data_IF_072156541114
#
_entry.id   IF_072156541114
#
_cell.length_a   1.000
_cell.length_b   1.000
_cell.length_c   1.000
_cell.angle_alpha   90.00
_cell.angle_beta   90.00
_cell.angle_gamma   90.00
#
_symmetry.space_group_name_H-M   'P 1'
#
loop_
_entity.id
_entity.type
_entity.pdbx_description
1 polymer ?
#
# COMPACT_ATOMS: atom_id res chain seq x y z
N UNK A 1 26.32 -5.23 -3.66
CA UNK A 1 25.20 -5.69 -2.45
C UNK A 1 24.06 -5.35 -3.05
N UNK A 2 23.01 -6.65 -3.31
CA UNK A 2 22.05 -6.56 -3.89
C UNK A 2 20.68 -5.81 -2.65
N UNK A 3 21.10 -4.52 -3.17
CA UNK A 3 19.40 -3.81 -2.57
C UNK A 3 18.97 -4.52 -3.23
N UNK A 4 17.88 -5.43 -2.68
CA UNK A 4 16.41 -5.63 -2.67
C UNK A 4 15.56 -4.82 -2.41
N UNK A 5 14.95 -3.47 -3.22
CA UNK A 5 13.96 -2.93 -3.63
C UNK A 5 13.23 -3.51 -2.74
N UNK A 6 12.85 -3.63 -1.45
CA UNK A 6 12.15 -4.06 -0.66
C UNK A 6 10.40 -3.64 -1.19
N UNK A 7 10.09 -4.36 -1.87
CA UNK A 7 8.57 -3.75 -2.10
C UNK A 7 7.66 -4.79 -1.74
N UNK A 8 6.96 -4.28 -0.25
CA UNK A 8 6.10 -4.76 0.34
C UNK A 8 4.82 -4.63 -0.08
N UNK A 9 3.80 -5.70 -0.34
CA UNK A 9 2.23 -5.31 -0.92
C UNK A 9 1.48 -6.01 0.43
N UNK A 10 0.29 -5.11 0.61
CA UNK A 10 -0.85 -5.32 1.44
C UNK A 10 -1.58 -4.89 1.21
N UNK A 11 -3.05 -5.91 1.35
CA UNK A 11 -4.22 -5.30 1.11
C UNK A 11 -5.07 -4.73 2.67
N UNK A 12 -5.73 -4.00 2.30
CA UNK A 12 -6.62 -3.14 3.29
C UNK A 12 -7.72 -2.48 2.68
N UNK A 13 -8.48 -2.65 4.26
CA UNK A 13 -10.02 -2.33 3.86
C UNK A 13 -10.81 -1.30 3.88
N UNK A 14 -11.03 0.06 2.87
CA UNK A 14 -11.32 1.12 3.23
C UNK A 14 -12.35 1.60 2.49
N UNK A 15 -12.95 2.08 2.70
CA UNK A 15 -14.32 2.90 2.00
C UNK A 15 -15.34 1.89 1.72
N UNK A 16 -15.17 0.90 2.65
CA UNK A 16 -16.28 -0.39 2.26
C UNK A 16 -15.83 -1.28 0.87
N UNK A 17 -14.35 -1.34 0.47
CA UNK A 17 -13.71 -2.18 -0.24
C UNK A 17 -12.55 -2.09 0.16
N UNK A 18 -11.58 -3.56 -1.16
CA UNK A 18 -10.59 -3.83 -0.40
C UNK A 18 -10.03 -2.38 -1.66
N UNK A 19 -8.33 -2.30 -0.78
CA UNK A 19 -7.62 -1.69 -2.09
C UNK A 19 -6.17 -2.60 -1.12
N UNK A 20 -5.22 -2.64 -2.70
CA UNK A 20 -4.19 -2.92 -2.53
C UNK A 20 -2.95 -1.71 -2.24
N UNK A 21 -2.62 -2.11 -0.95
CA UNK A 21 -1.11 -0.84 -0.92
C UNK A 21 -0.13 -1.51 -1.47
N UNK A 22 0.88 -1.09 -1.54
CA UNK A 22 2.34 -0.64 -2.00
C UNK A 22 3.29 -0.36 -1.47
N UNK A 23 4.38 -0.57 -0.62
CA UNK A 23 5.60 0.63 -0.11
C UNK A 23 6.70 -0.26 -0.81
N UNK A 24 7.17 0.98 -1.66
CA UNK A 24 8.76 0.95 -2.58
C UNK A 24 9.14 2.57 -2.02
N UNK A 25 10.34 2.22 -1.78
CA UNK A 25 11.85 2.99 -1.10
C UNK A 25 10.88 4.58 -0.55
N UNK A 26 10.22 3.93 0.72
CA UNK A 26 9.65 4.76 1.82
C UNK A 26 8.28 5.59 1.10
N UNK A 27 7.61 4.84 0.13
CA UNK A 27 6.58 5.85 -0.90
C UNK A 27 5.44 4.82 -1.18
N UNK A 28 4.34 5.24 -0.85
CA UNK A 28 2.91 4.31 -1.05
C UNK A 28 2.52 4.40 -2.57
N UNK A 29 2.08 3.61 -2.85
CA UNK A 29 1.11 3.50 -3.81
C UNK A 29 -0.04 2.48 -3.52
N UNK A 30 -1.23 2.89 -4.34
CA UNK A 30 -2.40 1.95 -3.59
C UNK A 30 -3.30 1.83 -4.92
N UNK A 31 -3.97 0.89 -5.18
CA UNK A 31 -4.84 0.22 -6.50
C UNK A 31 -6.25 -0.56 -5.60
N UNK A 32 -7.46 -0.20 -6.00
CA UNK A 32 -8.57 -1.16 -5.92
C UNK A 32 -8.03 -2.82 -6.07
N UNK A 33 -8.35 -3.53 -5.34
CA UNK A 33 -8.35 -4.93 -5.17
C UNK A 33 -8.68 -5.74 -6.75
N UNK A 34 -10.01 -4.96 -7.07
CA UNK A 34 -10.84 -5.94 -8.27
C UNK A 34 -10.21 -5.18 -9.54
N UNK A 35 -9.65 -4.03 -9.32
CA UNK A 35 -9.56 -3.02 -10.97
C UNK A 35 -8.10 -3.35 -11.21
N UNK A 36 -7.95 -4.18 -12.06
CA UNK A 36 -6.06 -3.71 -12.75
C UNK A 36 -6.26 -2.64 -13.54
N UNK A 37 -5.91 -1.42 -12.37
CA UNK A 37 -5.62 0.17 -12.88
C UNK A 37 -4.30 0.21 -12.40
N UNK A 38 -4.00 1.44 -12.84
CA UNK A 38 -2.74 2.47 -12.15
C UNK A 38 -2.52 2.15 -10.97
N UNK A 39 -1.10 2.07 -10.40
CA UNK A 39 -1.30 2.16 -8.82
C UNK A 39 -0.99 4.08 -8.86
N UNK A 40 -1.85 4.53 -7.74
CA UNK A 40 -1.93 5.96 -7.21
C UNK A 40 -0.99 6.08 -6.05
N UNK A 41 -0.14 7.19 -6.67
CA UNK A 41 0.87 7.54 -4.84
C UNK A 41 -0.28 7.86 -4.08
N UNK A 42 0.40 7.82 -2.91
CA UNK A 42 -0.25 7.62 -1.68
C UNK A 42 -0.78 6.44 -1.05
N UNK A 43 -2.05 6.80 -0.39
CA UNK A 43 -2.50 6.14 0.40
C UNK A 43 -4.08 5.73 0.00
N UNK A 44 -4.74 4.28 0.35
CA UNK A 44 -6.14 4.80 -0.01
C UNK A 44 -6.92 5.46 0.73
N UNK A 45 -8.13 6.24 -0.47
CA UNK A 45 -9.48 7.21 0.72
C UNK A 45 -9.24 6.45 1.86
N UNK A 46 -9.58 7.48 2.96
CA UNK A 46 -10.49 7.22 3.92
C UNK A 46 -9.45 6.06 4.65
N UNK A 47 -8.23 6.38 4.47
CA UNK A 47 -7.32 5.33 5.12
C UNK A 47 -6.57 6.29 5.70
N UNK A 48 -5.68 5.80 6.78
CA UNK A 48 -4.50 6.74 8.06
C UNK A 48 -3.50 6.29 7.64
N UNK A 49 -2.23 7.22 7.46
CA UNK A 49 -1.31 6.76 7.00
C UNK A 49 -0.31 6.07 8.12
N UNK A 50 -0.65 6.43 9.77
CA UNK A 50 0.23 5.73 10.51
C UNK A 50 -0.72 4.03 10.65
N UNK A 51 -1.43 3.85 10.27
CA UNK A 51 -2.38 2.58 10.16
C UNK A 51 -1.56 1.75 9.31
N UNK A 52 -1.65 2.61 7.75
CA UNK A 52 -0.67 1.87 7.27
C UNK A 52 0.73 1.32 7.53
N UNK A 53 1.39 2.48 7.85
CA UNK A 53 2.61 2.50 8.08
C UNK A 53 3.06 1.33 8.83
N UNK A 54 2.27 1.04 10.09
CA UNK A 54 2.37 -0.13 11.18
C UNK A 54 1.78 -1.45 10.23
N UNK A 55 1.01 -1.53 9.39
CA UNK A 55 0.84 -2.69 8.41
C UNK A 55 2.29 -3.17 7.71
N UNK A 56 3.43 -2.53 7.47
CA UNK A 56 4.38 -2.39 6.59
C UNK A 56 5.27 -1.95 7.73
N UNK A 57 5.51 -2.02 9.17
CA UNK A 57 6.47 -1.78 10.30
C UNK A 57 6.58 -3.30 10.79
N UNK A 58 5.45 -3.79 10.58
CA UNK A 58 5.29 -5.60 11.52
C UNK A 58 6.12 -6.93 11.05
N UNK A 59 7.39 -6.42 10.20
CA UNK A 59 8.12 -7.76 9.39
C UNK A 59 9.71 -7.49 9.81
#
# INVERSE_FOLDING_TARGET
>A
MELNDEEKIKTVWAEGKDWVVKRKNHQYFYRPEREYGEWKPGIPPNSFEPEIDLLFDDD
#
